data_IF_275932850439
#
_entry.id   IF_275932850439
#
_cell.length_a   1.000
_cell.length_b   1.000
_cell.length_c   1.000
_cell.angle_alpha   90.00
_cell.angle_beta   90.00
_cell.angle_gamma   90.00
#
_symmetry.space_group_name_H-M   'P 1'
#
loop_
_entity.id
_entity.type
_entity.pdbx_description
1 polymer ?
#
# COMPACT_ATOMS: atom_id res chain seq x y z
N UNK A 1 -41.83 -2.82 30.03
CA UNK A 1 -40.82 -4.48 29.20
C UNK A 1 -40.03 -3.22 27.95
N UNK A 2 -40.77 -2.99 27.05
CA UNK A 2 -40.31 -2.41 25.90
C UNK A 2 -39.22 -0.70 26.14
N UNK A 3 -39.48 -0.51 26.88
CA UNK A 3 -38.56 0.54 27.42
C UNK A 3 -37.01 0.08 27.62
N UNK A 4 -36.81 -1.00 28.42
CA UNK A 4 -35.88 -1.84 28.69
C UNK A 4 -34.69 -2.61 27.90
N UNK A 5 -35.99 -2.97 26.75
CA UNK A 5 -35.24 -3.63 25.59
C UNK A 5 -34.44 -2.20 24.79
N UNK A 6 -34.89 -1.35 24.62
CA UNK A 6 -34.85 0.11 23.77
C UNK A 6 -33.70 0.61 24.75
N UNK A 7 -32.95 0.54 25.67
CA UNK A 7 -32.46 1.49 26.41
C UNK A 7 -30.68 0.41 26.58
N UNK A 8 -31.86 -1.16 26.37
CA UNK A 8 -30.29 -1.89 25.71
C UNK A 8 -29.58 -1.78 24.57
N UNK A 9 -30.66 -1.61 23.74
CA UNK A 9 -29.89 -1.63 21.82
C UNK A 9 -29.39 -0.74 21.95
N UNK A 10 -29.84 0.72 22.57
CA UNK A 10 -29.23 2.29 22.29
C UNK A 10 -27.76 2.21 23.32
N UNK A 11 -27.68 1.69 24.34
CA UNK A 11 -26.61 1.17 25.19
C UNK A 11 -25.30 0.28 24.09
N UNK A 12 -26.12 -0.72 23.85
CA UNK A 12 -25.03 -1.40 22.97
C UNK A 12 -24.24 -0.54 21.57
N UNK A 13 -25.39 -0.28 20.66
CA UNK A 13 -25.54 0.98 19.90
C UNK A 13 -24.38 2.11 20.02
N UNK A 14 -24.34 2.61 20.83
CA UNK A 14 -23.44 4.06 21.48
C UNK A 14 -22.10 3.33 21.50
N UNK A 15 -22.12 2.21 22.62
CA UNK A 15 -20.59 1.14 22.57
C UNK A 15 -19.73 0.98 21.14
N UNK A 16 -20.69 0.29 20.08
CA UNK A 16 -20.52 -0.14 18.81
C UNK A 16 -19.90 1.16 18.12
N UNK A 17 -20.43 2.30 18.22
CA UNK A 17 -20.42 3.85 17.15
C UNK A 17 -19.39 4.16 17.96
N UNK A 18 -18.47 4.22 19.45
CA UNK A 18 -17.59 4.53 20.75
C UNK A 18 -16.55 3.59 19.50
N UNK A 19 -16.44 2.17 19.70
CA UNK A 19 -15.35 1.87 19.55
C UNK A 19 -15.31 1.65 17.79
N UNK A 20 -16.04 1.82 16.85
CA UNK A 20 -15.59 2.14 15.76
C UNK A 20 -14.98 3.19 15.07
N UNK A 21 -15.49 4.83 16.28
CA UNK A 21 -15.00 5.45 15.64
C UNK A 21 -13.50 5.75 16.52
N UNK A 22 -12.88 4.64 17.14
CA UNK A 22 -11.22 4.65 17.66
C UNK A 22 -10.64 4.80 16.87
N UNK A 23 -9.48 5.43 16.43
CA UNK A 23 -8.80 5.32 15.41
C UNK A 23 -7.67 4.30 15.20
N UNK A 24 -7.49 3.24 16.47
CA UNK A 24 -6.90 2.24 16.49
C UNK A 24 -8.13 1.32 15.60
N UNK A 25 -9.06 1.45 15.74
CA UNK A 25 -10.23 0.30 15.00
C UNK A 25 -10.44 0.90 13.74
N UNK A 26 -9.92 2.21 13.21
CA UNK A 26 -9.91 2.59 12.06
C UNK A 26 -9.14 2.07 11.46
N UNK A 27 -7.75 2.02 11.87
CA UNK A 27 -6.45 1.75 11.61
C UNK A 27 -6.29 0.17 11.43
N UNK A 28 -7.01 -0.72 12.23
CA UNK A 28 -7.30 -2.09 12.23
C UNK A 28 -8.17 -2.68 11.13
N UNK A 29 -9.20 -1.89 11.14
CA UNK A 29 -9.99 -2.16 9.82
C UNK A 29 -9.37 -1.96 8.71
N UNK A 30 -8.86 -0.39 8.15
CA UNK A 30 -8.14 -0.38 7.39
C UNK A 30 -7.03 -1.21 6.47
N UNK A 31 -6.43 -1.82 7.96
CA UNK A 31 -5.42 -2.65 7.37
C UNK A 31 -5.44 -3.85 6.56
N UNK A 32 -7.00 -4.26 7.14
CA UNK A 32 -7.81 -5.53 6.71
C UNK A 32 -8.58 -5.00 5.35
N UNK A 33 -9.09 -4.04 4.95
CA UNK A 33 -9.73 -3.90 3.93
C UNK A 33 -8.71 -3.35 2.86
N UNK A 34 -7.78 -2.77 2.67
CA UNK A 34 -7.13 -2.03 1.95
C UNK A 34 -5.01 -1.88 2.28
N UNK A 35 -4.74 -3.21 2.32
CA UNK A 35 -3.43 -3.08 3.43
C UNK A 35 -2.40 -2.08 2.27
N UNK A 36 -1.72 -1.83 2.66
CA UNK A 36 -0.60 -0.99 1.68
C UNK A 36 0.54 -0.75 1.95
N UNK A 37 1.65 -0.77 1.95
CA UNK A 37 2.94 -0.60 1.99
C UNK A 37 3.61 1.39 1.20
N UNK A 38 3.97 1.90 1.73
CA UNK A 38 4.62 3.61 1.26
C UNK A 38 6.22 2.84 1.48
N UNK A 39 6.91 2.78 0.20
CA UNK A 39 8.36 2.44 0.44
C UNK A 39 8.85 4.20 -0.29
N UNK A 40 10.01 4.57 -0.29
CA UNK A 40 10.76 5.55 -0.94
C UNK A 40 11.91 4.18 -2.44
N UNK A 41 12.41 5.03 -2.94
CA UNK A 41 13.49 4.44 -3.82
C UNK A 41 14.85 4.10 -3.50
N UNK A 42 15.16 4.50 -2.13
CA UNK A 42 16.01 3.41 -1.94
C UNK A 42 15.86 2.36 -1.09
N UNK A 43 14.47 1.86 -1.20
CA UNK A 43 13.90 0.63 -0.64
C UNK A 43 13.37 1.04 0.92
N UNK A 44 13.52 1.65 1.51
CA UNK A 44 13.36 1.89 2.68
C UNK A 44 11.64 2.07 3.27
N UNK A 45 10.87 1.66 3.56
CA UNK A 45 9.63 1.40 4.27
C UNK A 45 9.41 2.69 5.16
N UNK A 46 8.69 3.16 4.52
CA UNK A 46 7.98 4.59 5.52
C UNK A 46 7.09 4.32 6.24
N UNK A 47 5.82 3.81 5.81
CA UNK A 47 4.58 3.08 6.03
C UNK A 47 4.01 2.12 5.98
N UNK A 48 3.74 1.46 7.12
CA UNK A 48 2.89 0.46 6.71
C UNK A 48 1.68 0.21 7.31
N UNK A 49 0.50 -0.09 6.19
CA UNK A 49 -0.53 -0.47 6.52
C UNK A 49 -1.22 -1.71 6.60
N UNK A 50 -0.44 -2.66 7.17
CA UNK A 50 -0.85 -4.00 6.34
C UNK A 50 -0.38 -4.27 5.59
N UNK A 51 0.70 -4.12 4.99
CA UNK A 51 1.04 -4.37 3.45
C UNK A 51 2.05 -5.45 4.03
N UNK A 52 3.17 -5.07 4.52
CA UNK A 52 4.60 -5.72 4.81
C UNK A 52 4.04 -7.67 5.72
N UNK A 53 2.31 -7.66 5.88
CA UNK A 53 2.34 -9.08 6.01
C UNK A 53 2.29 -9.54 4.79
N UNK A 54 2.30 -9.77 3.96
CA UNK A 54 2.04 -9.42 1.84
C UNK A 54 3.40 -9.86 1.28
N UNK A 55 3.85 -8.77 1.62
CA UNK A 55 5.24 -8.31 0.55
C UNK A 55 6.39 -8.90 1.83
N UNK A 56 7.33 -8.98 1.49
CA UNK A 56 8.79 -10.45 1.26
C UNK A 56 9.66 -9.00 1.52
N UNK A 57 9.68 -8.61 0.10
CA UNK A 57 10.60 -7.71 -0.38
C UNK A 57 10.40 -7.16 -1.71
N UNK A 58 10.64 -5.87 -1.20
CA UNK A 58 10.86 -4.77 -2.56
C UNK A 58 12.31 -4.38 -3.11
N UNK A 59 12.25 -4.76 -4.49
CA UNK A 59 13.67 -3.98 -4.61
C UNK A 59 12.90 -2.63 -5.51
N UNK A 60 14.12 -1.80 -5.54
CA UNK A 60 14.16 -0.62 -6.83
C UNK A 60 15.45 -0.95 -7.10
N UNK A 61 15.41 -0.33 -8.79
CA UNK A 61 16.31 -0.94 -9.77
C UNK A 61 16.05 0.70 -10.13
N UNK A 62 17.51 1.62 -10.53
CA UNK A 62 17.64 2.61 -10.72
C UNK A 62 18.57 2.69 -12.04
N UNK A 63 18.20 4.09 -12.78
CA UNK A 63 19.01 4.13 -13.82
C UNK A 63 20.99 3.91 -13.23
N UNK A 64 21.78 3.51 -14.27
CA UNK A 64 23.00 3.34 -13.67
C UNK A 64 24.17 4.19 -13.65
N UNK A 65 23.55 5.59 -13.83
CA UNK A 65 23.91 7.25 -13.59
C UNK A 65 22.68 8.00 -12.89
N UNK A 66 21.52 7.50 -12.88
CA UNK A 66 20.55 8.06 -12.33
C UNK A 66 19.75 7.83 -10.95
N UNK A 67 19.20 9.18 -10.43
CA UNK A 67 18.33 8.69 -8.93
C UNK A 67 17.12 8.24 -9.57
N UNK A 68 16.75 8.29 -10.71
CA UNK A 68 15.37 7.49 -11.53
C UNK A 68 15.13 6.03 -11.40
N UNK A 69 13.96 5.52 -10.73
CA UNK A 69 14.30 4.36 -10.82
C UNK A 69 13.31 4.17 -12.15
N UNK A 70 13.61 2.83 -12.60
CA UNK A 70 13.59 2.31 -14.06
C UNK A 70 13.23 0.98 -13.87
N UNK A 71 13.13 0.59 -12.72
CA UNK A 71 12.05 -0.92 -12.79
C UNK A 71 11.69 -1.33 -11.17
N UNK A 72 10.63 -1.41 -10.38
CA UNK A 72 10.36 -2.06 -8.84
C UNK A 72 9.87 -3.09 -9.17
N UNK A 73 10.86 -4.31 -8.10
CA UNK A 73 10.71 -5.85 -8.07
C UNK A 73 9.88 -6.13 -6.86
N UNK A 74 8.76 -6.56 -6.99
CA UNK A 74 8.19 -6.61 -5.52
C UNK A 74 8.21 -8.34 -5.52
N UNK A 75 8.28 -8.77 -4.23
CA UNK A 75 8.27 -10.33 -4.04
C UNK A 75 7.52 -10.66 -3.03
N UNK A 76 6.11 -11.35 -2.82
CA UNK A 76 5.08 -11.61 -1.91
C UNK A 76 5.58 -12.77 -1.27
N UNK A 77 5.52 -13.06 0.23
CA UNK A 77 5.35 -13.90 1.03
C UNK A 77 4.77 -15.06 0.52
N UNK A 78 3.85 -14.97 -0.63
CA UNK A 78 2.70 -16.20 -1.18
C UNK A 78 2.34 -15.70 -2.69
N UNK A 79 1.87 -16.71 -3.15
CA UNK A 79 1.78 -16.36 -4.70
C UNK A 79 0.18 -15.67 -4.79
N UNK A 80 0.58 -13.88 -5.57
CA UNK A 80 -0.52 -13.35 -5.60
C UNK A 80 -0.59 -13.25 -6.68
N UNK A 81 -2.24 -13.67 -7.46
CA UNK A 81 -2.68 -13.77 -8.46
C UNK A 81 -2.74 -12.25 -9.72
N UNK A 82 -2.82 -11.73 -8.64
CA UNK A 82 -2.87 -10.25 -9.08
C UNK A 82 -1.72 -9.76 -8.86
N UNK A 83 -1.45 -8.10 -9.32
CA UNK A 83 -0.52 -7.61 -9.78
C UNK A 83 -0.90 -6.54 -8.54
N UNK A 84 -0.53 -6.37 -7.08
CA UNK A 84 -0.43 -5.02 -6.26
C UNK A 84 -0.33 -3.75 -6.88
N UNK A 85 -1.12 -2.61 -6.57
CA UNK A 85 -1.48 -1.79 -7.62
C UNK A 85 -0.07 -0.74 -7.18
N UNK A 86 0.81 -0.68 -8.15
CA UNK A 86 1.86 0.70 -7.82
C UNK A 86 1.22 1.67 -8.25
N UNK A 87 1.60 2.86 -7.12
CA UNK A 87 1.40 4.29 -7.26
C UNK A 87 2.93 5.00 -7.00
N UNK A 88 2.93 6.19 -7.94
CA UNK A 88 3.71 7.20 -7.41
C UNK A 88 3.13 8.12 -6.65
N UNK A 89 4.07 8.61 -5.69
CA UNK A 89 3.09 9.53 -4.84
C UNK A 89 3.65 11.22 -4.94
N UNK A 90 4.58 11.15 -5.60
CA UNK A 90 5.65 12.58 -6.07
C UNK A 90 5.21 13.16 -7.00
N UNK A 91 5.38 14.24 -7.71
CA UNK A 91 4.71 15.21 -8.60
C UNK A 91 6.01 14.81 -9.94
N UNK A 92 5.76 13.29 -10.30
CA UNK A 92 6.91 12.57 -11.25
C UNK A 92 5.40 11.81 -11.79
N UNK A 93 5.41 12.19 -13.07
CA UNK A 93 4.70 11.13 -13.75
C UNK A 93 5.20 10.23 -14.50
N UNK A 94 5.43 8.46 -13.90
CA UNK A 94 5.51 7.13 -14.48
C UNK A 94 4.29 6.52 -15.50
N UNK A 95 4.53 6.33 -16.21
CA UNK A 95 4.09 5.44 -17.08
C UNK A 95 4.65 4.00 -16.66
N UNK A 96 3.45 3.31 -15.58
CA UNK A 96 3.84 2.52 -14.84
C UNK A 96 3.56 1.17 -15.81
N UNK A 97 4.44 -0.10 -16.07
CA UNK A 97 3.90 -1.21 -16.43
C UNK A 97 4.08 -2.33 -16.00
N UNK A 98 3.10 -3.44 -15.22
CA UNK A 98 3.12 -4.36 -14.42
C UNK A 98 3.37 -5.75 -15.38
N UNK A 99 4.43 -6.52 -15.06
CA UNK A 99 3.97 -8.01 -15.26
C UNK A 99 4.89 -9.07 -14.30
N UNK A 100 4.66 -10.32 -14.46
CA UNK A 100 4.52 -11.30 -14.10
C UNK A 100 6.73 -11.64 -13.99
N UNK A 101 7.30 -11.53 -12.69
CA UNK A 101 8.46 -11.72 -12.91
C UNK A 101 8.47 -13.24 -12.70
N UNK A 102 10.44 -13.48 -11.99
CA UNK A 102 10.82 -14.91 -11.95
C UNK A 102 9.67 -15.18 -10.64
N UNK A 103 9.57 -16.70 -10.35
CA UNK A 103 8.89 -17.56 -9.22
C UNK A 103 7.32 -16.52 -8.94
N UNK A 104 7.42 -16.05 -7.63
CA UNK A 104 6.20 -15.12 -7.54
C UNK A 104 6.17 -13.37 -7.50
N UNK A 105 6.99 -13.14 -8.05
CA UNK A 105 7.27 -11.79 -7.99
C UNK A 105 6.43 -11.33 -8.97
N UNK A 106 6.49 -9.94 -8.72
CA UNK A 106 5.83 -8.93 -9.77
C UNK A 106 6.70 -7.88 -10.52
N UNK A 107 6.54 -7.94 -11.93
CA UNK A 107 7.90 -6.54 -11.76
C UNK A 107 7.22 -5.47 -12.72
N UNK A 108 7.51 -4.30 -11.98
CA UNK A 108 6.78 -2.70 -12.57
C UNK A 108 8.00 -2.30 -13.25
N UNK A 109 7.71 -1.54 -14.75
CA UNK A 109 8.90 -1.36 -15.88
C UNK A 109 8.05 0.13 -15.49
N UNK A 110 9.16 1.17 -15.39
CA UNK A 110 8.92 2.75 -15.13
C UNK A 110 9.09 3.29 -16.11
N UNK A 111 8.85 4.26 -16.79
CA UNK A 111 8.53 5.04 -17.91
C UNK A 111 8.41 6.17 -17.78
N UNK A 112 9.57 7.28 -17.10
CA UNK A 112 9.41 8.61 -16.81
C UNK A 112 8.81 9.97 -17.88
N UNK A 113 7.74 10.42 -17.96
CA UNK A 113 7.28 11.20 -18.98
C UNK A 113 7.30 12.84 -17.96
N UNK A 114 8.64 13.59 -18.22
CA UNK A 114 8.80 14.75 -17.87
C UNK A 114 8.98 15.02 -16.22
N UNK A 115 9.71 15.53 -15.74
CA UNK A 115 10.56 15.87 -14.34
C UNK A 115 10.12 17.13 -14.70
N UNK A 116 9.74 17.35 -13.12
CA UNK A 116 9.11 19.28 -12.56
C UNK A 116 10.02 18.68 -11.44
N UNK A 117 11.12 19.42 -11.48
CA UNK A 117 11.86 19.22 -10.05
C UNK A 117 11.46 19.28 -8.77
N UNK A 118 12.30 18.36 -8.03
CA UNK A 118 11.65 17.83 -6.78
C UNK A 118 13.07 16.95 -6.05
N UNK A 119 13.15 16.76 -5.24
CA UNK A 119 14.57 16.49 -4.15
C UNK A 119 14.06 14.88 -4.29
N UNK A 120 14.96 13.83 -4.25
CA UNK A 120 15.05 12.19 -3.47
C UNK A 120 14.94 12.09 -2.37
N UNK A 121 14.29 11.40 -1.84
CA UNK A 121 14.26 9.66 -2.88
C UNK A 121 12.55 9.96 -2.87
N UNK A 122 11.91 9.42 -4.51
CA UNK A 122 10.89 9.40 -4.96
C UNK A 122 10.45 7.92 -3.78
N UNK A 123 8.73 7.90 -3.86
CA UNK A 123 7.83 7.30 -3.22
C UNK A 123 7.05 6.82 -3.84
N UNK A 124 6.24 5.51 -3.08
CA UNK A 124 5.63 4.67 -4.09
C UNK A 124 4.66 4.00 -2.84
N UNK A 125 3.00 4.05 -3.49
CA UNK A 125 2.74 3.40 -2.61
C UNK A 125 2.40 2.12 -3.45
N UNK A 126 2.36 1.12 -2.45
CA UNK A 126 2.03 -0.47 -3.05
C UNK A 126 1.15 -0.74 -2.54
N UNK A 127 -0.50 -0.84 -3.40
CA UNK A 127 -1.94 -1.55 -2.52
C UNK A 127 -1.85 -2.95 -2.52
N UNK A 128 -2.06 -3.63 -1.76
CA UNK A 128 -2.61 -5.02 -2.03
C UNK A 128 -4.24 -4.88 -2.75
N UNK A 129 -3.88 -5.81 -4.14
CA UNK A 129 -5.82 -5.88 -3.74
C UNK A 129 -6.29 -6.88 -3.19
N UNK A 130 -7.09 -7.16 -2.27
CA UNK A 130 -8.06 -8.02 -2.01
C UNK A 130 -8.12 -9.48 -3.17
N UNK A 131 -7.89 -10.75 -2.83
CA UNK A 131 -8.03 -11.79 -3.82
C UNK A 131 -9.71 -12.35 -3.78
#
# INVERSE_FOLDING_TARGET
MAAAIYGFHAYVDSRVEKIANTREFIERVASRVRPSLIFDANESVMVDAGGLQYIDRVNVRKRKNGWLPIQIIVTPKHYMAQAPLLTCLDPIWFKIKERRGQAVSWVYELDARGHMGGFEPIRFRLEITPQ
#
